data_IF_314895800484
#
_entry.id   IF_314895800484
#
_cell.length_a   1.000
_cell.length_b   1.000
_cell.length_c   1.000
_cell.angle_alpha   90.00
_cell.angle_beta   90.00
_cell.angle_gamma   90.00
#
_symmetry.space_group_name_H-M   'P 1'
#
loop_
_entity.id
_entity.type
_entity.pdbx_description
1 polymer ?
#
# COMPACT_ATOMS: atom_id res chain seq x y z
N UNK A 1 10.44 -26.55 -9.41
CA UNK A 1 10.11 -27.40 -8.35
C UNK A 1 8.01 -27.59 -7.73
N UNK A 2 7.63 -26.99 -8.82
CA UNK A 2 6.09 -27.14 -8.70
C UNK A 2 5.42 -26.59 -7.13
N UNK A 3 6.49 -25.49 -6.71
CA UNK A 3 5.41 -24.90 -5.33
C UNK A 3 4.84 -24.08 -5.57
N UNK A 4 5.07 -23.08 -6.59
CA UNK A 4 3.71 -21.82 -6.34
C UNK A 4 3.57 -22.12 -8.26
N UNK A 5 2.12 -21.83 -8.08
CA UNK A 5 1.65 -21.72 -9.30
C UNK A 5 1.90 -20.31 -9.72
N UNK A 6 2.49 -20.01 -11.09
CA UNK A 6 3.01 -18.73 -11.56
C UNK A 6 2.01 -17.63 -11.80
N UNK A 7 0.72 -18.65 -12.41
CA UNK A 7 -0.21 -17.58 -12.69
C UNK A 7 -1.07 -17.23 -11.82
N UNK A 8 -0.74 -17.42 -10.19
CA UNK A 8 -1.95 -17.18 -9.03
C UNK A 8 -0.50 -16.54 -8.24
N UNK A 9 0.18 -15.65 -8.51
CA UNK A 9 1.28 -14.72 -7.59
C UNK A 9 0.09 -13.54 -7.03
N UNK A 10 0.30 -13.36 -5.61
CA UNK A 10 0.09 -12.30 -5.40
C UNK A 10 1.08 -11.49 -4.32
N UNK A 11 0.83 -10.26 -4.44
CA UNK A 11 1.80 -9.31 -3.61
C UNK A 11 0.56 -8.58 -2.65
N UNK A 12 1.97 -8.81 -0.85
CA UNK A 12 1.23 -7.91 0.08
C UNK A 12 2.16 -7.38 0.97
N UNK A 13 2.16 -6.50 1.63
CA UNK A 13 2.54 -5.72 2.63
C UNK A 13 2.13 -4.35 3.50
N UNK A 14 2.95 -4.70 4.79
CA UNK A 14 2.31 -3.73 5.45
C UNK A 14 3.95 -2.59 5.63
N UNK A 15 3.44 -1.33 5.76
CA UNK A 15 4.70 -0.20 5.92
C UNK A 15 5.64 0.00 4.98
N UNK A 16 6.73 -0.01 5.72
CA UNK A 16 8.24 -0.53 4.25
C UNK A 16 7.47 -1.53 3.46
N UNK A 17 6.80 -2.64 3.74
CA UNK A 17 6.62 -3.63 2.85
C UNK A 17 5.56 -3.58 1.69
N UNK A 18 4.13 -2.30 2.43
CA UNK A 18 3.62 -1.65 1.53
C UNK A 18 4.06 -1.02 0.34
N UNK A 19 5.22 -0.24 0.88
CA UNK A 19 5.89 0.90 -0.49
C UNK A 19 6.29 -0.25 -1.04
N UNK A 20 7.06 -1.19 -0.71
CA UNK A 20 7.57 -2.11 -1.72
C UNK A 20 6.33 -2.33 -2.71
N UNK A 21 5.46 -3.19 -2.03
CA UNK A 21 4.17 -3.70 -3.00
C UNK A 21 3.67 -2.68 -3.92
N UNK A 22 3.32 -1.19 -3.34
CA UNK A 22 3.55 0.05 -4.47
C UNK A 22 4.73 0.09 -5.59
N UNK A 23 5.84 0.47 -5.10
CA UNK A 23 6.78 0.22 -5.97
C UNK A 23 6.97 -1.06 -6.85
N UNK A 24 6.62 -2.39 -6.30
CA UNK A 24 6.91 -3.49 -7.38
C UNK A 24 5.78 -3.51 -8.42
N UNK A 25 4.69 -3.33 -8.26
CA UNK A 25 2.99 -3.32 -9.17
C UNK A 25 3.12 -2.70 -10.00
N UNK A 26 4.27 -1.19 -9.93
CA UNK A 26 4.41 -0.13 -11.47
C UNK A 26 5.84 -0.87 -12.57
N UNK A 27 6.44 -1.51 -12.11
CA UNK A 27 7.31 -2.30 -12.22
C UNK A 27 6.85 -4.02 -13.41
N UNK A 28 6.03 -4.48 -12.81
CA UNK A 28 6.01 -5.76 -13.22
C UNK A 28 4.38 -5.91 -12.84
N UNK A 29 3.48 -6.80 -13.91
CA UNK A 29 1.95 -7.12 -14.17
C UNK A 29 2.01 -8.86 -13.47
N UNK A 30 3.05 -9.29 -13.39
CA UNK A 30 3.12 -10.67 -12.66
C UNK A 30 2.09 -10.62 -11.73
N UNK A 31 1.28 -10.00 -10.54
CA UNK A 31 1.10 -10.43 -9.49
C UNK A 31 -0.92 -10.00 -9.81
N UNK A 32 -1.57 -11.21 -9.70
CA UNK A 32 -2.61 -10.99 -9.68
C UNK A 32 -3.87 -10.45 -9.00
N UNK A 33 -3.03 -10.04 -7.82
CA UNK A 33 -3.87 -8.83 -6.75
C UNK A 33 -2.74 -8.60 -6.05
N UNK A 34 -2.94 -7.58 -5.59
CA UNK A 34 -2.07 -6.71 -4.66
C UNK A 34 -2.82 -5.91 -3.14
N UNK A 35 -2.30 -6.18 -2.03
CA UNK A 35 -2.72 -5.32 -0.63
C UNK A 35 -1.72 -4.40 -0.38
N UNK A 36 -1.41 -3.00 -0.43
CA UNK A 36 -1.06 -2.42 0.00
C UNK A 36 -1.26 -1.94 1.40
N UNK A 37 -0.57 -2.07 2.91
CA UNK A 37 -1.16 -1.46 3.95
C UNK A 37 -0.06 -0.49 4.20
N UNK A 38 -0.50 0.61 4.66
CA UNK A 38 0.38 1.41 5.15
C UNK A 38 1.41 1.97 4.80
N UNK A 39 1.53 2.03 3.04
CA UNK A 39 2.74 2.05 2.31
C UNK A 39 2.78 3.63 1.77
N UNK A 40 3.86 3.93 1.69
CA UNK A 40 4.23 5.34 0.91
C UNK A 40 4.42 5.16 -0.61
N UNK A 41 3.48 6.28 -0.94
CA UNK A 41 3.43 6.23 -2.03
C UNK A 41 4.21 7.98 -2.89
N UNK A 42 3.87 8.61 -2.04
CA UNK A 42 4.81 9.94 -2.51
C UNK A 42 5.94 10.13 -1.44
N UNK A 43 7.30 10.25 -1.64
CA UNK A 43 8.22 10.51 -0.62
C UNK A 43 8.09 12.31 -0.31
N UNK A 44 7.45 12.66 -1.18
CA UNK A 44 7.92 14.08 -0.90
C UNK A 44 6.46 14.18 -0.08
N UNK A 45 5.27 14.57 -0.06
CA UNK A 45 4.44 14.42 0.63
C UNK A 45 4.26 13.41 2.35
N UNK A 46 5.42 12.24 1.94
CA UNK A 46 5.63 11.62 3.68
C UNK A 46 6.88 12.55 4.21
N UNK A 47 7.79 13.02 2.94
CA UNK A 47 8.59 13.70 4.43
C UNK A 47 8.43 14.48 5.16
N UNK A 48 6.78 15.00 4.61
CA UNK A 48 5.88 16.46 5.13
C UNK A 48 5.16 15.65 6.25
N UNK A 49 4.30 14.50 6.36
CA UNK A 49 3.35 14.16 7.08
C UNK A 49 3.85 13.10 8.10
N UNK A 50 4.86 12.32 7.59
CA UNK A 50 5.34 11.42 8.78
C UNK A 50 6.15 11.99 10.31
N UNK A 51 5.29 11.34 11.15
CA UNK A 51 6.65 11.37 12.39
C UNK A 51 7.84 11.28 12.50
N UNK A 52 8.20 10.62 11.69
CA UNK A 52 9.51 10.05 11.41
C UNK A 52 10.42 10.62 9.94
N UNK A 53 10.47 11.58 9.84
CA UNK A 53 11.16 12.19 8.75
C UNK A 53 12.67 12.87 8.38
N UNK A 54 13.06 13.06 9.61
CA UNK A 54 15.09 13.16 9.74
C UNK A 54 16.08 12.40 8.80
N UNK A 55 15.60 10.86 9.50
CA UNK A 55 16.64 10.11 9.04
C UNK A 55 16.02 9.60 7.21
N UNK A 56 15.23 10.39 6.57
CA UNK A 56 14.64 10.65 5.57
C UNK A 56 15.48 11.62 4.73
N UNK A 57 16.05 12.72 5.43
CA UNK A 57 17.08 13.39 4.48
C UNK A 57 18.09 13.01 4.55
N UNK A 58 19.22 12.09 5.38
CA UNK A 58 20.19 11.36 5.05
C UNK A 58 20.25 9.92 3.74
N UNK A 59 19.09 9.68 4.09
CA UNK A 59 18.43 8.64 2.62
C UNK A 59 18.46 9.48 1.07
N UNK A 60 17.96 10.38 0.85
CA UNK A 60 17.52 10.99 -0.37
C UNK A 60 18.52 12.26 -0.13
N UNK A 61 19.49 12.39 0.34
CA UNK A 61 20.59 13.42 -0.11
C UNK A 61 20.16 15.10 0.72
N UNK A 62 19.25 15.02 1.66
CA UNK A 62 18.84 16.59 1.92
C UNK A 62 17.18 16.31 2.04
N UNK A 63 16.73 17.62 2.79
CA UNK A 63 15.34 17.85 2.37
C UNK A 63 14.44 18.05 1.40
N UNK A 64 13.61 18.38 1.05
CA UNK A 64 12.63 18.29 -0.12
C UNK A 64 12.25 20.25 -0.19
N UNK A 65 12.74 20.85 0.83
CA UNK A 65 12.04 22.38 0.77
C UNK A 65 13.76 22.90 0.91
N UNK A 66 15.12 22.52 1.33
CA UNK A 66 16.05 23.56 0.67
C UNK A 66 16.09 23.65 -0.30
N UNK A 67 17.07 25.15 -0.20
CA UNK A 67 17.96 25.51 -2.02
C UNK A 67 18.52 24.11 -1.91
N UNK A 68 18.34 23.88 -3.51
CA UNK A 68 19.22 22.73 -4.18
C UNK A 68 18.65 21.52 -3.85
N UNK A 69 17.18 21.33 -3.13
CA UNK A 69 16.55 20.09 -3.00
C UNK A 69 16.70 19.21 -4.20
N UNK A 70 17.15 18.12 -3.05
CA UNK A 70 17.14 16.66 -4.31
C UNK A 70 15.33 16.11 -4.72
N UNK A 71 14.72 17.13 -5.37
CA UNK A 71 13.67 16.39 -5.50
C UNK A 71 13.28 15.27 -6.66
N UNK A 72 14.46 15.20 -7.40
CA UNK A 72 14.04 14.05 -8.60
C UNK A 72 14.73 12.79 -7.55
N UNK A 73 15.48 12.58 -6.65
CA UNK A 73 15.64 11.46 -5.67
C UNK A 73 14.06 11.42 -4.95
N UNK A 74 13.34 12.29 -4.20
CA UNK A 74 12.55 12.40 -4.15
C UNK A 74 11.31 11.44 -4.85
N UNK A 75 10.74 12.18 -6.13
CA UNK A 75 10.23 11.73 -6.86
C UNK A 75 10.48 10.45 -7.77
N UNK A 76 11.76 10.14 -7.84
CA UNK A 76 12.34 8.89 -8.65
C UNK A 76 11.97 7.45 -7.84
N UNK A 77 12.34 7.45 -6.75
CA UNK A 77 11.79 6.38 -5.30
C UNK A 77 10.41 6.69 -4.66
N UNK A 78 9.78 7.58 -5.62
CA UNK A 78 7.92 7.69 -5.47
C UNK A 78 7.44 6.74 -6.28
N UNK A 79 6.35 5.62 -5.81
CA UNK A 79 5.61 4.82 -6.59
C UNK A 79 4.34 5.99 -7.60
N UNK A 80 4.12 6.74 -7.27
CA UNK A 80 3.46 7.85 -7.73
C UNK A 80 3.85 8.38 -9.02
N UNK A 81 5.42 8.43 -8.98
CA UNK A 81 5.63 8.78 -10.82
C UNK A 81 5.56 7.75 -11.59
N UNK A 82 5.19 6.31 -11.08
CA UNK A 82 4.87 5.38 -12.32
C UNK A 82 3.82 4.66 -12.21
N UNK A 83 3.00 5.94 -11.53
CA UNK A 83 1.44 4.79 -10.82
C UNK A 83 0.94 4.49 -12.43
N UNK A 84 0.95 5.04 -13.68
CA UNK A 84 -0.01 4.69 -14.75
C UNK A 84 0.10 3.71 -15.02
N UNK A 85 1.82 3.12 -15.00
CA UNK A 85 1.76 1.81 -15.75
C UNK A 85 1.20 0.50 -14.52
N UNK A 86 0.39 0.54 -13.63
CA UNK A 86 -0.52 -1.07 -12.84
C UNK A 86 -1.54 -0.63 -13.50
N UNK A 87 -1.69 -2.14 -13.43
CA UNK A 87 -2.39 -3.09 -13.64
C UNK A 87 -3.13 -3.78 -13.05
N UNK A 88 -2.49 -4.13 -11.54
CA UNK A 88 -2.54 -5.03 -10.60
C UNK A 88 -3.93 -4.50 -9.55
N UNK A 89 -5.30 -5.64 -9.37
CA UNK A 89 -5.91 -4.72 -8.51
C UNK A 89 -5.73 -4.73 -7.27
N UNK A 90 -5.50 -3.42 -6.97
CA UNK A 90 -4.91 -3.41 -5.38
C UNK A 90 -5.99 -3.25 -4.05
N UNK A 91 -5.56 -3.78 -3.30
CA UNK A 91 -6.43 -3.19 -1.83
C UNK A 91 -5.49 -2.63 -1.10
N UNK A 92 -5.68 -1.13 -0.58
CA UNK A 92 -4.90 -0.38 0.13
C UNK A 92 -5.57 -0.32 1.85
N UNK A 93 -5.44 0.06 2.28
CA UNK A 93 -5.15 -0.69 3.94
C UNK A 93 -4.68 0.37 4.60
N UNK A 94 -5.19 1.30 5.76
CA UNK A 94 -4.50 2.44 6.61
C UNK A 94 -5.25 2.40 8.03
N UNK A 95 -4.44 2.54 9.21
CA UNK A 95 -4.49 2.91 10.04
C UNK A 95 -5.12 4.93 9.88
N UNK A 96 -6.82 4.87 10.52
CA UNK A 96 -6.82 6.62 10.57
C UNK A 96 -6.42 7.61 11.19
N UNK A 97 -5.17 6.93 12.47
CA UNK A 97 -4.66 7.69 13.23
C UNK A 97 -2.88 7.65 12.76
N UNK A 98 -2.60 7.02 11.97
CA UNK A 98 -1.59 6.43 11.27
C UNK A 98 -0.76 7.81 11.38
N UNK A 99 0.49 8.40 12.24
CA UNK A 99 1.32 8.85 12.29
C UNK A 99 2.34 8.94 11.21
N UNK A 100 2.91 7.19 11.44
CA UNK A 100 3.89 6.79 10.61
C UNK A 100 4.10 6.76 9.53
N UNK A 101 3.07 6.32 8.80
CA UNK A 101 2.65 6.33 6.96
C UNK A 101 1.41 6.84 7.33
N UNK A 102 0.95 8.03 7.39
CA UNK A 102 -0.46 8.67 7.12
C UNK A 102 -1.09 8.70 6.05
N UNK A 103 -2.83 8.71 6.44
CA UNK A 103 -3.45 8.31 5.56
C UNK A 103 -3.56 8.86 4.36
N UNK A 104 -3.14 10.14 4.35
CA UNK A 104 -2.97 10.56 2.51
C UNK A 104 -2.07 10.28 1.67
N UNK A 105 -0.99 9.45 2.22
CA UNK A 105 -0.33 8.65 1.43
C UNK A 105 -1.45 7.63 0.51
N UNK A 106 -1.97 6.68 1.48
CA UNK A 106 -3.12 5.53 0.79
C UNK A 106 -4.41 6.26 0.22
N UNK A 107 -4.71 7.43 0.75
CA UNK A 107 -5.58 7.97 -0.22
C UNK A 107 -5.25 8.53 -1.48
N UNK A 108 -3.96 9.07 -1.67
CA UNK A 108 -3.36 9.53 -2.81
C UNK A 108 -3.22 7.73 -3.76
N UNK A 109 -3.21 6.84 -2.93
CA UNK A 109 -2.43 6.05 -3.89
C UNK A 109 -3.99 5.10 -4.43
N UNK A 110 -4.84 5.14 -3.54
CA UNK A 110 -6.78 4.79 -3.99
C UNK A 110 -6.91 5.67 -5.18
N UNK A 111 -6.89 6.97 -4.99
CA UNK A 111 -7.28 8.01 -6.11
C UNK A 111 -6.43 7.71 -7.27
N UNK A 112 -4.90 7.99 -7.21
CA UNK A 112 -4.34 7.39 -8.46
C UNK A 112 -5.00 6.30 -9.03
N UNK A 113 -5.15 5.03 -8.34
CA UNK A 113 -5.51 4.03 -8.82
C UNK A 113 -6.61 4.00 -9.63
N UNK A 114 -7.43 4.54 -8.76
CA UNK A 114 -8.93 4.84 -9.64
C UNK A 114 -9.25 5.72 -10.75
N UNK A 115 -8.36 6.44 -10.81
CA UNK A 115 -8.62 7.43 -11.80
C UNK A 115 -8.16 6.80 -13.28
N UNK A 116 -7.12 5.63 -13.13
CA UNK A 116 -6.50 5.14 -14.15
C UNK A 116 -7.30 3.61 -14.09
N UNK A 117 -8.53 3.51 -13.57
CA UNK A 117 -9.82 2.61 -13.91
C UNK A 117 -8.99 1.10 -13.51
N UNK A 118 -7.77 1.13 -12.59
CA UNK A 118 -7.33 0.17 -11.36
C UNK A 118 -8.72 -0.09 -10.78
N UNK A 119 -8.89 -1.57 -10.51
CA UNK A 119 -9.62 -1.81 -9.56
C UNK A 119 -8.64 -2.34 -8.50
N UNK A 120 -9.91 -1.19 -7.58
CA UNK A 120 -9.27 -1.10 -6.09
C UNK A 120 -10.25 -0.80 -5.40
N UNK A 121 -9.60 -0.96 -4.08
CA UNK A 121 -10.56 -0.16 -2.71
C UNK A 121 -9.80 0.03 -1.41
N UNK A 122 -10.75 0.92 -0.94
CA UNK A 122 -9.65 1.71 0.35
C UNK A 122 -9.99 1.23 1.49
N UNK A 123 -9.65 1.07 2.51
CA UNK A 123 -9.96 0.38 4.21
C UNK A 123 -9.13 1.59 5.21
N UNK A 124 -9.66 2.03 5.41
CA UNK A 124 -9.24 3.27 6.92
C UNK A 124 -10.03 2.87 7.90
N UNK A 125 -9.28 2.17 9.22
CA UNK A 125 -9.54 1.81 10.26
C UNK A 125 -9.42 2.57 11.08
N UNK A 126 -10.92 3.45 11.70
CA UNK A 126 -11.31 4.37 12.41
C UNK A 126 -10.48 4.30 13.43
N UNK A 127 -9.65 5.48 13.86
CA UNK A 127 -8.69 5.30 15.53
C UNK A 127 -7.45 4.89 15.17
N UNK A 128 -7.23 3.80 14.74
CA UNK A 128 -6.51 2.83 14.82
C UNK A 128 -4.67 3.82 14.02
N UNK A 129 -3.77 3.12 14.93
CA UNK A 129 -2.18 3.70 14.37
C UNK A 129 -1.61 2.89 13.21
N UNK A 130 -0.12 2.87 12.92
CA UNK A 130 0.40 2.46 12.80
C UNK A 130 0.15 0.66 12.46
N UNK A 131 0.59 0.45 13.51
CA UNK A 131 -0.11 -1.22 13.89
C UNK A 131 -1.69 -1.09 14.47
N UNK A 132 -2.50 -1.84 13.68
CA UNK A 132 -4.08 -1.91 14.02
C UNK A 132 -3.82 -3.03 15.79
N UNK A 133 -4.69 -2.30 16.76
CA UNK A 133 -4.61 -2.52 18.07
C UNK A 133 -6.04 -3.60 18.16
N UNK A 134 -7.25 -3.12 17.37
CA UNK A 134 -8.34 -3.42 17.65
C UNK A 134 -8.55 -4.92 17.33
N UNK A 135 -9.02 -5.69 17.39
CA UNK A 135 -9.17 -7.51 17.28
C UNK A 135 -10.23 -7.10 16.09
N UNK A 136 -11.41 -7.14 16.31
CA UNK A 136 -12.34 -6.53 15.16
C UNK A 136 -12.10 -6.15 14.12
N UNK A 137 -11.03 -5.01 13.96
CA UNK A 137 -10.35 -4.35 13.07
C UNK A 137 -8.95 -5.19 12.29
N UNK A 138 -8.50 -6.25 13.16
CA UNK A 138 -7.24 -7.35 12.50
C UNK A 138 -8.16 -7.98 11.63
N UNK A 139 -9.35 -9.12 12.38
CA UNK A 139 -9.90 -9.84 12.00
C UNK A 139 -10.30 -9.04 10.17
N UNK A 140 -11.38 -8.05 10.82
CA UNK A 140 -11.27 -6.95 8.72
C UNK A 140 -10.47 -6.87 8.02
N UNK A 141 -9.33 -6.54 8.57
CA UNK A 141 -8.12 -6.45 7.47
C UNK A 141 -8.01 -8.00 6.95
N UNK A 142 -7.48 -9.20 7.85
CA UNK A 142 -6.88 -10.80 6.90
C UNK A 142 -8.31 -11.26 6.58
N UNK A 143 -9.42 -10.31 6.86
CA UNK A 143 -11.00 -11.03 5.64
C UNK A 143 -10.66 -10.24 4.63
N UNK A 144 -10.62 -9.47 4.66
CA UNK A 144 -10.74 -8.28 2.93
C UNK A 144 -9.75 -8.43 2.51
N UNK A 145 -8.43 -8.90 2.83
CA UNK A 145 -7.16 -9.50 2.25
C UNK A 145 -7.77 -10.73 1.76
N UNK A 146 -7.79 -11.58 2.66
CA UNK A 146 -8.47 -13.14 1.76
C UNK A 146 -9.68 -12.81 0.42
N UNK A 147 -10.60 -12.39 1.00
CA UNK A 147 -11.70 -11.75 -0.18
C UNK A 147 -11.05 -11.33 -1.18
N UNK A 148 -10.61 -10.22 -0.96
CA UNK A 148 -9.62 -9.52 -2.37
C UNK A 148 -8.82 -10.68 -3.32
N UNK A 149 -7.66 -11.50 -2.09
CA UNK A 149 -7.29 -12.44 -3.03
C UNK A 149 -7.96 -13.57 -3.65
N UNK A 150 -9.13 -14.03 -2.88
CA UNK A 150 -9.35 -15.24 -3.47
C UNK A 150 -10.77 -14.31 -4.49
N UNK A 151 -10.82 -13.63 -5.01
CA UNK A 151 -11.62 -12.87 -6.05
C UNK A 151 -10.87 -12.51 -7.30
N UNK A 152 -9.64 -12.32 -7.05
CA UNK A 152 -8.67 -11.33 -8.28
C UNK A 152 -7.45 -12.73 -8.36
N UNK A 153 -6.83 -13.58 -7.61
CA UNK A 153 -5.90 -14.51 -7.74
C UNK A 153 -6.33 -15.55 -8.02
N UNK A 154 -7.23 -16.00 -7.14
CA UNK A 154 -8.22 -17.74 -7.56
C UNK A 154 -9.54 -17.65 -8.14
N UNK A 155 -10.24 -16.95 -8.65
CA UNK A 155 -11.28 -16.48 -9.15
C UNK A 155 -12.19 -17.31 -8.20
N UNK A 156 -12.12 -17.00 -6.94
CA UNK A 156 -12.99 -17.55 -6.04
C UNK A 156 -14.52 -16.80 -5.24
N UNK A 157 -15.27 -17.00 -5.10
CA UNK A 157 -16.34 -16.54 -3.44
C UNK A 157 -15.15 -16.63 -2.21
N UNK A 158 -14.86 -15.83 -1.20
CA UNK A 158 -14.11 -15.98 -0.05
C UNK A 158 -15.29 -16.55 0.90
N UNK A 159 -15.44 -17.41 1.63
CA UNK A 159 -16.65 -17.95 2.56
C UNK A 159 -15.66 -17.13 3.94
N UNK A 160 -16.64 -16.54 4.66
CA UNK A 160 -15.79 -16.51 5.86
C UNK A 160 -16.43 -17.83 6.91
N UNK A 161 -15.31 -18.03 7.58
CA UNK A 161 -15.63 -19.04 8.78
C UNK A 161 -16.30 -17.92 9.46
N UNK A 162 -17.23 -18.78 10.24
CA UNK A 162 -18.32 -18.47 11.21
C UNK A 162 -17.47 -18.73 12.65
N UNK A 163 -16.64 -18.24 12.88
CA UNK A 163 -16.49 -18.85 14.66
C UNK A 163 -17.30 -18.36 15.51
N UNK A 164 -18.07 -19.23 16.05
CA UNK A 164 -19.10 -18.76 17.16
C UNK A 164 -18.48 -18.46 18.47
N UNK A 165 -17.66 -17.56 18.43
CA UNK A 165 -17.45 -16.90 19.53
C UNK A 165 -18.24 -17.36 21.15
#
# INVERSE_FOLDING_TARGET
>A
KGIADPNKLIKMGWSAGGHMTNKIITHTDRFKAASSGAGAVNWIGMYAQSDVRLNRSAWFGGNPWQKDAPIDVFWNNSPLKDIHKVKTPTLVLVGGNDKRVPPPQSVELFRALRSLGVKTKLLIAPGEPHGWRKLSHRLTKINSELEWFSKYALNKKYQYEKYDL
#
